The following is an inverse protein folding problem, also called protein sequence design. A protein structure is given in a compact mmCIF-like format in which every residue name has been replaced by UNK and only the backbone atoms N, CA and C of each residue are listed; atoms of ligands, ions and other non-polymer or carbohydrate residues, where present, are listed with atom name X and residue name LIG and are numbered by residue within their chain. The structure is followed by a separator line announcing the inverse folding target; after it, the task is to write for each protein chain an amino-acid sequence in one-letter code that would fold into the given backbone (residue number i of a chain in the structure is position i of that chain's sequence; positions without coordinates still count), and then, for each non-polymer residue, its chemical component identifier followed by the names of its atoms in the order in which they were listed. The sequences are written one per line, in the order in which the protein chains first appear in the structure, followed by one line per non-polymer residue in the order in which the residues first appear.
data_IF_811394132658
#
_entry.id   IF_811394132658
#
_cell.length_a   1.000
_cell.length_b   1.000
_cell.length_c   1.000
_cell.angle_alpha   90.00
_cell.angle_beta   90.00
_cell.angle_gamma   90.00
#
_symmetry.space_group_name_H-M   'P 1'
#
loop_
_entity.id
_entity.type
_entity.pdbx_description
1 polymer ?
#
# COMPACT_ATOMS: atom_id res chain seq x y z
N UNK A 1 12.30 9.23 -16.47
CA UNK A 1 13.18 9.03 -15.08
C UNK A 1 12.55 10.33 -14.43
N UNK A 2 11.55 10.25 -12.97
CA UNK A 2 11.16 11.49 -12.21
C UNK A 2 12.28 11.66 -11.39
N UNK A 3 12.68 12.93 -11.09
CA UNK A 3 13.73 12.99 -10.26
C UNK A 3 13.53 12.47 -8.50
N UNK A 4 14.24 11.38 -7.88
CA UNK A 4 14.01 11.30 -6.83
C UNK A 4 14.16 12.59 -5.80
N UNK A 5 13.26 12.89 -5.51
CA UNK A 5 12.91 14.02 -4.31
C UNK A 5 11.74 13.76 -3.24
N UNK A 6 12.26 13.22 -2.65
CA UNK A 6 11.44 12.42 -1.22
C UNK A 6 9.72 12.47 -1.52
N UNK A 7 9.61 11.77 -2.65
CA UNK A 7 8.31 11.70 -3.10
C UNK A 7 7.61 10.52 -2.38
N UNK A 8 7.19 10.69 -1.14
CA UNK A 8 5.82 9.86 -0.88
C UNK A 8 5.46 10.18 0.15
N UNK A 9 4.44 10.68 0.95
CA UNK A 9 3.69 10.74 1.85
C UNK A 9 4.08 8.96 2.66
N UNK A 10 4.18 9.29 3.78
CA UNK A 10 4.48 8.38 4.86
C UNK A 10 3.27 8.81 6.41
N UNK A 11 2.62 7.65 6.58
CA UNK A 11 1.95 8.59 7.91
C UNK A 11 2.65 8.84 9.23
N UNK A 12 2.39 9.78 9.93
CA UNK A 12 2.70 10.03 11.43
C UNK A 12 2.03 8.72 12.48
N UNK A 13 3.09 8.06 12.71
CA UNK A 13 2.56 6.52 13.49
C UNK A 13 2.27 7.30 15.34
N UNK A 14 1.11 7.21 16.16
CA UNK A 14 1.03 7.52 17.43
C UNK A 14 0.94 6.59 18.52
N UNK A 15 0.95 6.74 18.95
CA UNK A 15 0.77 5.37 20.63
C UNK A 15 1.09 6.10 21.69
N UNK A 16 0.85 5.59 22.74
CA UNK A 16 1.32 5.30 24.61
C UNK A 16 1.72 3.99 25.28
N UNK A 17 3.04 4.34 25.22
CA UNK A 17 4.12 3.04 25.88
C UNK A 17 3.27 3.62 27.60
N UNK A 18 3.58 2.02 27.92
CA UNK A 18 3.19 2.18 29.55
C UNK A 18 4.44 2.25 30.32
N UNK A 19 5.57 1.96 29.56
CA UNK A 19 7.23 1.65 30.21
C UNK A 19 8.30 1.84 29.04
N UNK A 20 8.94 1.67 29.92
CA UNK A 20 10.25 2.03 28.37
C UNK A 20 10.25 1.06 27.72
N UNK A 21 9.18 1.30 26.20
CA UNK A 21 8.94 0.22 25.26
C UNK A 21 10.01 -0.15 23.74
N UNK A 22 9.86 -0.77 22.84
CA UNK A 22 10.41 -1.14 22.24
C UNK A 22 9.21 -0.96 20.77
N UNK A 23 9.23 -0.19 20.49
CA UNK A 23 8.28 0.10 19.03
C UNK A 23 9.17 -0.55 17.58
N UNK A 24 8.23 -1.57 17.27
CA UNK A 24 8.58 -2.49 15.70
C UNK A 24 7.48 -1.90 15.27
N UNK A 25 7.68 -1.33 13.63
CA UNK A 25 7.26 -1.43 12.79
C UNK A 25 7.25 -2.25 11.63
N UNK A 26 6.32 -2.75 10.99
CA UNK A 26 6.14 -3.28 9.89
C UNK A 26 5.37 -3.41 8.69
N UNK A 27 6.35 -3.30 7.62
CA UNK A 27 5.16 -3.15 6.20
C UNK A 27 5.53 -4.69 5.34
N UNK A 28 4.56 -5.24 5.03
CA UNK A 28 4.61 -6.44 4.48
C UNK A 28 5.31 -7.60 5.12
N UNK A 29 5.66 -7.54 6.24
CA UNK A 29 6.24 -8.35 7.01
C UNK A 29 7.54 -8.26 7.09
N UNK A 30 7.95 -7.58 7.12
CA UNK A 30 9.23 -6.91 7.15
C UNK A 30 9.37 -5.69 7.79
N UNK A 31 10.78 -5.84 9.25
CA UNK A 31 10.68 -4.55 10.08
C UNK A 31 11.45 -3.04 8.84
N UNK A 32 10.80 -2.15 9.15
CA UNK A 32 10.96 -0.53 8.13
C UNK A 32 11.41 0.16 9.49
N UNK A 33 11.15 -0.06 10.81
CA UNK A 33 11.44 0.82 11.68
C UNK A 33 11.84 0.08 13.13
N UNK A 34 12.34 0.31 14.02
CA UNK A 34 12.57 0.07 15.52
C UNK A 34 13.31 1.26 16.10
N UNK A 35 12.80 1.74 16.86
CA UNK A 35 13.10 2.41 18.15
C UNK A 35 12.58 1.56 19.65
N UNK A 36 13.22 2.75 20.27
CA UNK A 36 13.05 2.65 22.44
C UNK A 36 12.64 4.19 22.10
N UNK A 37 11.48 3.70 23.16
CA UNK A 37 10.77 5.37 23.67
C UNK A 37 10.81 5.31 25.01
N UNK A 38 10.93 6.07 25.70
CA UNK A 38 10.37 6.55 26.88
C UNK A 38 8.65 6.21 27.37
N UNK A 39 8.49 5.94 28.47
CA UNK A 39 7.34 5.64 28.88
C UNK A 39 6.30 7.37 28.76
N UNK A 40 5.05 6.95 28.11
CA UNK A 40 4.26 8.37 27.30
C UNK A 40 3.47 7.94 26.35
N UNK A 41 3.34 9.35 25.80
CA UNK A 41 2.64 9.21 24.45
C UNK A 41 3.88 9.49 23.56
N UNK A 42 4.09 8.91 22.20
CA UNK A 42 5.10 8.97 21.55
C UNK A 42 4.28 9.33 19.71
N UNK A 43 5.71 9.95 19.39
CA UNK A 43 5.01 9.84 17.60
C UNK A 43 6.05 9.58 17.03
N UNK A 44 6.15 9.03 16.05
CA UNK A 44 6.78 8.58 14.74
C UNK A 44 7.17 9.28 13.37
N UNK A 45 7.35 10.32 13.48
CA UNK A 45 7.37 10.91 11.97
C UNK A 45 8.70 10.86 10.91
N UNK A 46 9.65 10.19 11.09
CA UNK A 46 10.45 9.91 10.52
C UNK A 46 10.79 8.44 9.23
N UNK A 47 9.42 7.90 9.29
CA UNK A 47 9.47 6.70 8.54
C UNK A 47 9.69 7.20 6.66
N UNK A 48 10.79 6.77 6.58
CA UNK A 48 10.68 6.42 4.95
C UNK A 48 9.63 5.97 3.99
N UNK A 49 9.18 6.69 3.16
CA UNK A 49 7.81 6.93 2.35
C UNK A 49 8.23 5.74 1.09
N UNK A 50 7.83 4.27 1.64
CA UNK A 50 7.48 2.84 0.60
C UNK A 50 7.11 3.05 -0.62
N UNK A 51 6.20 4.02 -1.01
CA UNK A 51 5.49 4.29 -2.64
C UNK A 51 4.07 3.33 -1.77
N UNK A 52 3.56 3.36 -0.75
CA UNK A 52 2.43 3.50 -0.34
C UNK A 52 1.45 1.80 -0.55
N UNK A 53 2.27 0.90 -0.25
CA UNK A 53 2.03 -0.63 -0.82
C UNK A 53 1.91 -1.38 0.90
N UNK A 54 0.62 -1.33 1.28
CA UNK A 54 0.37 -2.03 2.52
C UNK A 54 0.37 -1.40 3.97
N UNK A 55 -0.49 -1.47 4.51
CA UNK A 55 -1.00 -1.06 6.62
C UNK A 55 0.77 -1.76 6.81
N UNK A 56 0.68 -0.92 7.71
CA UNK A 56 1.69 -0.59 8.86
C UNK A 56 1.37 -1.25 10.30
N UNK A 57 1.95 -2.18 10.28
CA UNK A 57 1.70 -3.24 11.49
C UNK A 57 2.92 -3.01 12.42
N UNK A 58 2.20 -2.28 13.72
CA UNK A 58 2.59 -1.78 14.76
C UNK A 58 3.04 -2.60 16.05
N UNK A 59 3.88 -3.00 16.65
CA UNK A 59 4.08 -3.32 17.61
C UNK A 59 4.79 -2.61 18.63
N UNK A 60 4.24 -2.72 20.24
CA UNK A 60 5.14 -1.85 21.11
C UNK A 60 5.27 -3.21 22.08
N UNK A 61 6.61 -3.29 22.49
CA UNK A 61 6.86 -4.34 23.05
C UNK A 61 7.40 -3.71 24.61
N UNK A 62 6.53 -3.64 25.67
CA UNK A 62 6.51 -2.88 26.71
C UNK A 62 7.72 -3.97 27.68
N UNK A 63 8.53 -3.09 28.54
CA UNK A 63 9.61 -4.10 29.42
C UNK A 63 9.24 -5.08 30.38
N UNK A 64 7.71 -5.53 30.50
CA UNK A 64 7.27 -6.66 31.64
C UNK A 64 6.95 -7.42 30.07
N UNK A 65 7.80 -7.53 29.20
CA UNK A 65 7.14 -8.31 27.96
C UNK A 65 5.67 -7.84 27.34
N UNK A 66 4.54 -7.35 27.86
CA UNK A 66 3.69 -7.32 27.28
C UNK A 66 3.67 -6.73 25.85
N UNK A 67 2.48 -7.09 24.95
CA UNK A 67 2.95 -6.79 23.77
C UNK A 67 1.41 -5.94 23.41
N UNK A 68 1.52 -5.05 22.74
CA UNK A 68 0.10 -4.09 21.99
C UNK A 68 0.47 -4.21 20.23
N UNK A 69 -0.40 -4.59 20.30
CA UNK A 69 -0.37 -4.50 18.45
C UNK A 69 -1.69 -3.80 17.83
N UNK A 70 -1.27 -2.89 16.77
CA UNK A 70 -2.50 -2.06 15.47
C UNK A 70 -2.11 -1.66 14.60
N UNK A 71 -2.80 -1.92 13.81
CA UNK A 71 -2.51 -1.54 12.29
C UNK A 71 -2.99 0.09 11.68
N UNK A 72 -1.96 0.98 11.31
CA UNK A 72 -2.10 2.23 10.93
C UNK A 72 -1.91 2.22 9.38
N UNK A 73 -3.15 1.94 8.49
CA UNK A 73 -3.87 2.30 7.34
C UNK A 73 -2.91 3.13 6.48
N UNK A 74 -2.23 2.68 5.37
CA UNK A 74 -1.45 3.63 4.77
C UNK A 74 -2.50 4.36 3.43
N UNK A 75 -2.84 5.61 4.07
CA UNK A 75 -3.49 6.38 2.99
C UNK A 75 -2.68 6.09 1.97
N UNK A 76 -3.18 5.78 0.66
CA UNK A 76 -2.35 6.11 -0.81
C UNK A 76 -3.53 7.45 -1.41
N UNK A 77 -2.80 8.43 -1.82
CA UNK A 77 -2.88 9.34 -2.77
C UNK A 77 -3.73 8.79 -3.79
N UNK A 78 -5.08 9.84 -4.28
CA UNK A 78 -5.63 9.74 -5.84
C UNK A 78 -4.89 9.40 -7.22
N UNK A 79 -4.87 8.65 -8.21
CA UNK A 79 -4.12 8.24 -9.03
C UNK A 79 -4.44 9.53 -9.96
N UNK A 80 -3.61 10.13 -10.18
CA UNK A 80 -4.02 11.13 -11.28
C UNK A 80 -2.62 11.62 -11.85
N UNK A 81 -2.44 11.75 -13.45
CA UNK A 81 -2.02 12.04 -14.35
C UNK A 81 -2.35 13.52 -14.92
N UNK A 82 -1.15 14.38 -15.41
CA UNK A 82 -1.28 15.17 -16.48
C UNK A 82 -1.38 14.99 -17.75
N UNK A 83 -2.50 15.87 -18.37
CA UNK A 83 -2.77 15.35 -20.21
C UNK A 83 -2.17 14.98 -20.76
N UNK A 84 -2.08 13.99 -21.58
CA UNK A 84 -0.87 13.78 -22.77
C UNK A 84 0.00 12.74 -22.21
N UNK A 85 -0.14 12.54 -20.48
CA UNK A 85 0.72 11.34 -19.97
C UNK A 85 0.84 10.66 -19.60
N UNK A 86 1.27 9.36 -20.09
CA UNK A 86 1.41 7.59 -20.05
C UNK A 86 2.29 7.45 -18.77
N UNK A 87 2.01 6.95 -18.10
CA UNK A 87 2.96 5.61 -16.75
C UNK A 87 2.24 4.14 -17.28
N UNK A 88 3.57 3.54 -17.40
CA UNK A 88 3.35 1.91 -17.32
C UNK A 88 4.37 1.35 -16.56
N UNK A 89 3.62 0.00 -15.85
CA UNK A 89 5.11 -0.96 -15.44
C UNK A 89 4.38 -2.25 -15.91
N UNK A 90 6.16 -2.53 -16.08
CA UNK A 90 5.74 -3.91 -16.50
C UNK A 90 6.83 -5.01 -15.59
N UNK A 91 6.40 -6.09 -14.27
CA UNK A 91 7.12 -6.90 -13.60
C UNK A 91 7.03 -7.94 -13.87
N UNK A 92 8.08 -9.40 -14.10
CA UNK A 92 8.07 -10.60 -14.26
C UNK A 92 8.67 -10.89 -13.07
N UNK A 93 8.33 -11.93 -12.21
CA UNK A 93 9.35 -12.43 -11.19
C UNK A 93 9.01 -13.17 -10.28
N UNK A 94 9.52 -13.54 -9.39
CA UNK A 94 8.93 -14.71 -8.36
C UNK A 94 8.86 -13.89 -7.08
N UNK A 95 7.40 -14.17 -6.67
CA UNK A 95 6.98 -13.58 -5.08
C UNK A 95 7.79 -14.06 -4.25
N UNK A 96 8.79 -13.19 -3.34
CA UNK A 96 9.34 -13.04 -2.05
C UNK A 96 8.80 -12.66 -1.09
N UNK A 97 8.15 -14.25 -0.43
CA UNK A 97 7.63 -13.50 1.11
C UNK A 97 8.89 -13.41 2.40
N UNK A 98 8.37 -12.36 3.43
CA UNK A 98 9.21 -12.76 4.29
C UNK A 98 9.20 -13.81 5.40
N UNK A 99 7.76 -14.67 5.12
CA UNK A 99 7.31 -16.02 6.01
C UNK A 99 8.11 -16.96 4.99
N UNK A 100 9.08 -17.78 5.48
CA UNK A 100 9.27 -19.09 5.05
C UNK A 100 8.62 -20.04 4.78
N UNK A 101 7.43 -20.00 5.11
CA UNK A 101 5.81 -20.92 4.86
C UNK A 101 5.65 -20.32 3.76
N UNK A 102 5.54 -19.82 3.16
CA UNK A 102 4.92 -19.01 1.43
C UNK A 102 6.35 -20.03 0.29
N UNK A 103 5.06 -19.83 -0.96
CA UNK A 103 5.77 -21.13 -2.06
C UNK A 103 6.45 -19.86 -2.95
N UNK A 104 7.26 -19.95 -3.10
CA UNK A 104 7.62 -18.97 -4.28
C UNK A 104 7.15 -19.30 -5.64
N UNK A 105 6.21 -18.05 -6.04
CA UNK A 105 5.30 -18.38 -6.84
C UNK A 105 5.53 -17.32 -7.96
N UNK A 106 5.88 -17.62 -9.19
CA UNK A 106 6.45 -17.09 -10.57
C UNK A 106 4.60 -15.86 -10.61
N UNK A 107 5.74 -14.75 -10.75
CA UNK A 107 4.05 -14.10 -11.42
C UNK A 107 4.83 -13.15 -12.55
N UNK A 108 3.04 -12.15 -13.29
CA UNK A 108 3.56 -11.28 -13.81
C UNK A 108 2.51 -10.65 -13.57
N UNK A 109 3.07 -8.98 -13.62
CA UNK A 109 1.81 -8.09 -14.00
C UNK A 109 2.11 -6.55 -14.40
N UNK A 110 1.11 -5.88 -15.22
CA UNK A 110 1.28 -4.96 -16.17
C UNK A 110 0.50 -4.20 -15.81
N UNK A 111 0.83 -2.76 -15.28
CA UNK A 111 -0.10 -1.36 -15.18
C UNK A 111 -0.17 -0.37 -15.99
N UNK A 112 -1.08 0.41 -16.13
CA UNK A 112 -0.73 1.35 -17.37
C UNK A 112 -1.95 2.85 -16.33
N UNK A 113 -1.35 3.76 -16.80
CA UNK A 113 -2.04 5.16 -16.27
C UNK A 113 -2.21 6.42 -17.34
N UNK A 114 -2.88 6.74 -17.59
CA UNK A 114 -3.33 7.59 -18.93
C UNK A 114 -3.61 9.03 -18.38
N UNK A 115 -3.09 10.30 -18.53
CA UNK A 115 -4.13 11.89 -19.05
C UNK A 115 -4.27 11.80 -19.56
N UNK A 116 -6.12 11.75 -19.69
CA UNK A 116 -7.17 12.78 -20.32
C UNK A 116 -7.45 13.70 -20.44
N UNK A 117 -8.25 14.40 -21.55
CA UNK A 117 -8.18 15.81 -20.90
C UNK A 117 -9.46 16.19 -19.99
N UNK A 118 -9.08 17.25 -19.63
CA UNK A 118 -10.62 17.59 -18.50
C UNK A 118 -10.13 17.28 -17.14
N UNK A 119 -8.88 17.03 -16.62
CA UNK A 119 -8.02 16.77 -15.53
C UNK A 119 -8.78 15.01 -15.45
N UNK A 120 -8.92 14.52 -16.48
CA UNK A 120 -9.17 13.17 -16.01
C UNK A 120 -7.97 11.79 -15.76
N UNK A 121 -7.90 11.22 -15.05
CA UNK A 121 -6.87 10.16 -15.63
C UNK A 121 -7.91 8.50 -15.52
N UNK A 122 -7.35 8.24 -16.72
CA UNK A 122 -7.54 6.62 -17.09
C UNK A 122 -6.70 5.90 -16.60
N UNK A 123 -6.51 4.65 -15.57
CA UNK A 123 -5.60 4.09 -15.29
C UNK A 123 -6.35 2.21 -15.08
N UNK A 124 -5.65 1.43 -15.05
CA UNK A 124 -5.53 0.00 -14.96
C UNK A 124 -4.42 -1.01 -14.80
N UNK A 125 -4.82 -2.13 -14.66
CA UNK A 125 -3.56 -3.17 -14.79
C UNK A 125 -4.51 -5.07 -14.46
N UNK A 126 -3.09 -5.46 -14.82
CA UNK A 126 -3.99 -7.12 -14.63
C UNK A 126 -2.17 -7.31 -13.31
N UNK A 127 -2.53 -8.58 -12.94
CA UNK A 127 -1.84 -9.81 -12.41
C UNK A 127 -2.13 -11.15 -12.63
N UNK A 128 -0.99 -11.95 -12.94
CA UNK A 128 -0.95 -13.00 -13.25
C UNK A 128 -0.16 -13.94 -12.59
N UNK A 129 -0.84 -15.16 -11.94
CA UNK A 129 0.21 -16.00 -11.22
C UNK A 129 -0.63 -17.74 -11.03
N UNK A 130 0.01 -18.71 -10.84
CA UNK A 130 -0.79 -19.86 -11.00
C UNK A 130 -1.67 -20.08 -10.18
N UNK A 131 -2.22 -19.32 -8.79
CA UNK A 131 -2.94 -19.29 -8.23
C UNK A 131 -3.33 -18.40 -7.58
N UNK A 132 -3.59 -17.45 -8.67
CA UNK A 132 -3.82 -15.80 -8.47
C UNK A 132 -4.13 -15.45 -9.77
N UNK A 133 -5.12 -14.29 -10.18
CA UNK A 133 -5.51 -13.83 -11.47
C UNK A 133 -6.47 -12.64 -11.04
N UNK A 134 -6.00 -11.20 -11.27
CA UNK A 134 -6.58 -9.95 -10.75
C UNK A 134 -6.85 -9.51 -12.79
N UNK A 135 -7.81 -7.99 -12.21
CA UNK A 135 -7.87 -6.96 -13.30
C UNK A 135 -8.56 -6.16 -12.38
N UNK A 136 -7.98 -4.66 -12.80
CA UNK A 136 -8.56 -3.32 -12.00
C UNK A 136 -8.40 -2.80 -13.55
N UNK A 137 -9.74 -1.90 -13.10
CA UNK A 137 -9.61 -0.42 -14.04
C UNK A 137 -10.38 0.48 -13.07
N UNK A 138 -9.79 1.92 -13.00
CA UNK A 138 -10.31 2.74 -12.51
C UNK A 138 -10.04 4.04 -13.31
N UNK A 139 -11.03 5.18 -12.49
CA UNK A 139 -10.82 6.60 -12.95
C UNK A 139 -10.28 7.70 -12.14
N UNK A 140 -9.41 8.27 -11.93
CA UNK A 140 -9.23 9.92 -11.57
C UNK A 140 -9.65 11.00 -11.96
N UNK A 141 -10.00 11.91 -11.00
CA UNK A 141 -10.36 13.30 -11.72
C UNK A 141 -9.71 14.18 -10.70
N UNK A 142 -9.41 15.62 -11.10
CA UNK A 142 -8.64 16.71 -10.34
C UNK A 142 -9.61 17.70 -10.55
N UNK A 143 -10.51 17.96 -9.30
CA UNK A 143 -11.79 19.03 -9.01
C UNK A 143 -11.40 20.26 -8.97
N UNK A 144 -9.96 20.98 -9.00
CA UNK A 144 -9.40 21.70 -8.59
C UNK A 144 -9.68 21.96 -6.89
N UNK A 145 -10.21 23.24 -7.01
CA UNK A 145 -10.66 23.40 -5.44
C UNK A 145 -11.35 22.58 -4.29
N UNK A 146 -12.16 21.66 -5.08
CA UNK A 146 -12.60 20.77 -4.34
C UNK A 146 -12.10 19.09 -4.30
N UNK A 147 -10.54 19.48 -4.60
CA UNK A 147 -9.37 18.64 -4.51
C UNK A 147 -9.49 17.46 -5.67
N UNK A 148 -9.30 16.42 -5.21
CA UNK A 148 -8.90 14.90 -6.35
C UNK A 148 -9.66 14.24 -6.07
N UNK A 149 -10.14 12.78 -6.37
CA UNK A 149 -11.11 11.94 -6.29
C UNK A 149 -10.49 10.77 -6.85
N UNK A 150 -10.33 9.93 -6.59
CA UNK A 150 -10.22 8.58 -7.92
C UNK A 150 -11.34 7.19 -7.15
N UNK A 151 -11.92 6.49 -8.13
CA UNK A 151 -12.46 5.27 -8.15
C UNK A 151 -12.01 4.15 -8.80
N UNK A 152 -11.51 3.04 -8.36
CA UNK A 152 -11.41 1.67 -8.74
C UNK A 152 -11.67 0.35 -8.56
N UNK A 153 -12.48 -0.63 -9.12
CA UNK A 153 -12.73 -1.70 -9.33
C UNK A 153 -11.97 -2.77 -9.43
N UNK A 154 -11.71 -3.84 -8.81
CA UNK A 154 -10.86 -5.03 -8.98
C UNK A 154 -11.35 -6.10 -9.18
N UNK A 155 -11.45 -6.93 -9.89
CA UNK A 155 -11.70 -8.67 -9.70
C UNK A 155 -10.72 -9.13 -9.99
N UNK A 156 -10.82 -10.53 -8.79
CA UNK A 156 -9.75 -11.23 -8.52
C UNK A 156 -10.46 -12.62 -9.28
N UNK A 157 -9.53 -14.05 -8.88
CA UNK A 157 -9.91 -15.04 -9.26
C UNK A 157 -8.36 -15.83 -8.14
N UNK A 158 -9.03 -16.26 -7.47
CA UNK A 158 -7.87 -16.89 -6.50
C UNK A 158 -8.36 -18.56 -5.63
N UNK A 159 -7.44 -19.43 -6.17
CA UNK A 159 -7.24 -21.00 -5.49
C UNK A 159 -6.37 -21.35 -4.53
N UNK A 160 -7.00 -21.24 -3.33
CA UNK A 160 -6.45 -21.30 -2.01
C UNK A 160 -5.89 -22.56 -1.93
N UNK A 161 -4.73 -22.70 -1.26
CA UNK A 161 -4.67 -24.18 -1.05
C UNK A 161 -5.80 -25.88 -0.57
N UNK A 162 -5.65 -26.12 -1.18
CA UNK A 162 -6.54 -27.52 -0.94
C UNK A 162 -8.22 -26.89 -0.71
N UNK A 163 -8.38 -25.98 -1.33
CA UNK A 163 -9.97 -25.33 -1.85
C UNK A 163 -9.95 -25.17 -3.90
N UNK A 164 -11.74 -25.09 -3.66
CA UNK A 164 -11.85 -24.61 -4.86
C UNK A 164 -11.60 -23.03 -5.31
N UNK A 165 -12.05 -23.08 -6.69
CA UNK A 165 -11.46 -21.59 -6.93
C UNK A 165 -12.59 -20.10 -7.01
N UNK A 166 -12.11 -19.01 -5.78
CA UNK A 166 -13.21 -18.31 -5.42
C UNK A 166 -12.94 -17.16 -6.05
N UNK A 167 -13.98 -16.53 -6.64
CA UNK A 167 -14.12 -14.95 -7.30
C UNK A 167 -14.35 -14.23 -6.08
N UNK A 168 -13.90 -12.60 -6.40
CA UNK A 168 -14.66 -11.80 -5.42
C UNK A 168 -13.59 -10.74 -6.09
N UNK A 169 -14.68 -9.38 -5.56
CA UNK A 169 -14.66 -7.71 -6.19
C UNK A 169 -14.06 -7.02 -5.12
N UNK A 170 -13.60 -6.12 -5.59
CA UNK A 170 -13.31 -4.99 -4.38
C UNK A 170 -13.32 -3.71 -5.00
N UNK A 171 -13.93 -2.59 -4.60
CA UNK A 171 -14.46 -1.24 -4.76
C UNK A 171 -13.44 -0.04 -3.69
N UNK A 172 -12.48 0.49 -4.48
CA UNK A 172 -11.93 1.69 -3.79
C UNK A 172 -12.28 2.93 -4.39
N UNK A 173 -12.56 3.89 -3.50
CA UNK A 173 -12.64 5.58 -3.33
C UNK A 173 -11.62 6.06 -2.76
N UNK A 174 -10.85 6.86 -3.66
CA UNK A 174 -9.58 8.04 -2.56
C UNK A 174 -10.56 9.41 -2.70
N UNK A 175 -10.44 10.31 -1.92
CA UNK A 175 -10.48 11.87 -1.39
C UNK A 175 -8.87 11.95 -1.46
N UNK A 176 -8.36 13.20 -1.71
CA UNK A 176 -7.73 14.04 -1.25
C UNK A 176 -8.03 15.61 -1.51
N UNK A 177 -7.92 16.47 -0.40
CA UNK A 177 -7.78 17.79 -0.34
C UNK A 177 -6.86 18.28 0.35
N UNK A 178 -6.07 19.18 -0.15
CA UNK A 178 -5.12 20.02 0.19
C UNK A 178 -5.65 21.27 0.67
#
# INVERSE_FOLDING_TARGET
MDAESIQGYAPVVRGIAKSNAKVIIKQSGYVIYQSFVPPGAFEITDLYSTGGNGDLNVTIEEADGTQQNFVVAYASLPVLRREGSLKYSITSGQYRSSDGSVDYTPFSQATASYGLPYNTTLYGGFQAASKYQSVAIGVGNNLGVLGAVSLDVTQAWSTKQDQDKISGQSVRIRYSKT
#
